data_IF_401981302246
#
_entry.id   IF_401981302246
#
_cell.length_a   1.000
_cell.length_b   1.000
_cell.length_c   1.000
_cell.angle_alpha   90.00
_cell.angle_beta   90.00
_cell.angle_gamma   90.00
#
_symmetry.space_group_name_H-M   'P 1'
#
loop_
_entity.id
_entity.type
_entity.pdbx_description
1 polymer ?
#
# COMPACT_ATOMS: atom_id res chain seq x y z
N UNK A 1 -19.84 12.84 -17.09
CA UNK A 1 -19.75 11.18 -17.41
C UNK A 1 -20.30 10.35 -16.39
N UNK A 2 -21.90 9.88 -17.08
CA UNK A 2 -22.58 8.62 -16.40
C UNK A 2 -21.64 7.76 -16.16
N UNK A 3 -21.33 6.84 -14.69
CA UNK A 3 -21.42 5.56 -14.52
C UNK A 3 -21.02 4.36 -15.45
N UNK A 4 -22.16 4.37 -16.26
CA UNK A 4 -22.70 3.39 -17.49
C UNK A 4 -21.95 3.58 -18.64
N UNK A 5 -21.86 5.02 -19.00
CA UNK A 5 -20.81 5.50 -20.21
C UNK A 5 -19.07 5.26 -19.55
N UNK A 6 -18.85 5.31 -18.17
CA UNK A 6 -17.82 5.36 -17.57
C UNK A 6 -17.26 4.01 -18.19
N UNK A 7 -17.85 3.13 -17.37
CA UNK A 7 -17.65 1.30 -17.76
C UNK A 7 -17.29 1.35 -19.09
N UNK A 8 -18.11 1.45 -20.08
CA UNK A 8 -18.31 1.29 -21.60
C UNK A 8 -16.88 2.03 -22.01
N UNK A 9 -16.21 3.16 -21.78
CA UNK A 9 -15.14 3.88 -21.84
C UNK A 9 -14.11 3.26 -21.74
N UNK A 10 -13.57 2.94 -20.41
CA UNK A 10 -12.72 1.91 -19.78
C UNK A 10 -12.55 0.91 -20.79
N UNK A 11 -13.41 -0.05 -20.94
CA UNK A 11 -13.65 -1.14 -21.28
C UNK A 11 -12.82 -1.30 -22.73
N UNK A 12 -13.57 -0.55 -23.51
CA UNK A 12 -12.84 0.18 -24.75
C UNK A 12 -11.75 0.63 -25.06
N UNK A 13 -11.35 1.13 -23.86
CA UNK A 13 -9.65 2.06 -24.00
C UNK A 13 -8.91 0.87 -23.51
N UNK A 14 -9.27 -0.27 -23.03
CA UNK A 14 -8.34 -1.64 -22.71
C UNK A 14 -8.83 -2.82 -23.44
N UNK A 15 -9.53 -2.61 -24.66
CA UNK A 15 -9.81 -3.50 -25.25
C UNK A 15 -10.35 -4.44 -24.94
N UNK A 16 -11.15 -4.71 -23.53
CA UNK A 16 -12.10 -5.97 -23.31
C UNK A 16 -13.31 -5.89 -24.12
N UNK A 17 -13.55 -7.05 -24.37
CA UNK A 17 -14.95 -7.35 -24.70
C UNK A 17 -15.88 -7.70 -23.36
N UNK A 18 -17.42 -7.47 -23.69
CA UNK A 18 -18.20 -7.16 -22.39
C UNK A 18 -18.16 -9.11 -21.98
N UNK A 19 -17.78 -10.13 -22.82
CA UNK A 19 -17.66 -11.22 -22.09
C UNK A 19 -16.32 -11.48 -21.22
N UNK A 20 -15.26 -10.56 -22.04
CA UNK A 20 -14.01 -10.54 -20.94
C UNK A 20 -14.11 -9.82 -19.77
N UNK A 21 -14.94 -8.91 -19.83
CA UNK A 21 -15.12 -8.55 -18.17
C UNK A 21 -15.73 -8.94 -17.55
N UNK A 22 -16.95 -9.39 -18.04
CA UNK A 22 -17.52 -10.70 -16.78
C UNK A 22 -17.58 -11.70 -16.53
N UNK A 23 -16.18 -12.23 -17.64
CA UNK A 23 -15.63 -13.18 -16.55
C UNK A 23 -14.71 -12.97 -15.50
N UNK A 24 -13.61 -11.92 -15.56
CA UNK A 24 -12.87 -10.68 -14.66
C UNK A 24 -13.93 -10.85 -13.10
N UNK A 25 -15.13 -10.12 -13.88
CA UNK A 25 -15.73 -10.23 -12.59
C UNK A 25 -16.80 -10.99 -11.90
N UNK A 26 -16.70 -12.25 -12.27
CA UNK A 26 -17.33 -13.26 -12.13
C UNK A 26 -19.12 -12.86 -12.21
N UNK A 27 -19.32 -12.31 -13.12
CA UNK A 27 -20.77 -11.85 -13.66
C UNK A 27 -20.91 -12.92 -15.22
N UNK A 28 -22.59 -12.44 -15.05
CA UNK A 28 -23.14 -12.94 -16.59
C UNK A 28 -22.62 -11.47 -17.37
N UNK A 29 -22.52 -11.94 -18.79
CA UNK A 29 -22.14 -11.22 -19.76
C UNK A 29 -23.57 -10.25 -19.84
N UNK A 30 -24.82 -10.78 -19.32
CA UNK A 30 -26.08 -9.72 -19.26
C UNK A 30 -26.00 -8.60 -18.05
N UNK A 31 -25.00 -8.95 -17.70
CA UNK A 31 -24.93 -8.05 -16.14
C UNK A 31 -24.29 -6.78 -16.85
N UNK A 32 -22.82 -7.23 -17.47
CA UNK A 32 -22.27 -6.04 -17.67
C UNK A 32 -23.04 -5.30 -19.09
N UNK A 33 -23.65 -6.35 -20.00
CA UNK A 33 -24.60 -5.15 -20.80
C UNK A 33 -25.60 -4.29 -19.97
N UNK A 34 -26.39 -5.04 -18.83
CA UNK A 34 -27.00 -4.05 -17.57
C UNK A 34 -26.61 -2.65 -17.35
N UNK A 35 -25.30 -2.42 -16.86
CA UNK A 35 -24.26 -1.53 -16.70
C UNK A 35 -23.92 -1.06 -17.52
N UNK A 36 -23.77 -1.32 -18.47
CA UNK A 36 -22.96 -0.11 -19.55
C UNK A 36 -24.49 0.33 -19.84
N UNK A 37 -25.82 0.06 -19.76
CA UNK A 37 -27.11 0.37 -20.41
C UNK A 37 -27.22 1.08 -19.39
N UNK A 38 -26.88 1.43 -18.21
CA UNK A 38 -27.65 2.44 -17.58
C UNK A 38 -29.12 1.14 -16.67
N UNK A 39 -29.35 0.21 -16.71
CA UNK A 39 -30.02 -0.07 -16.49
C UNK A 39 -30.11 -0.76 -14.79
N UNK A 40 -28.91 -1.12 -14.64
CA UNK A 40 -28.17 -1.75 -13.24
C UNK A 40 -26.92 -1.19 -12.65
N UNK A 41 -26.67 -1.20 -11.44
CA UNK A 41 -25.75 -0.63 -11.06
C UNK A 41 -24.68 -1.18 -10.31
N UNK A 42 -23.47 -1.80 -10.70
CA UNK A 42 -23.09 -2.86 -10.19
C UNK A 42 -22.67 -2.77 -8.67
N UNK A 43 -22.62 -4.29 -8.22
CA UNK A 43 -22.53 -4.33 -6.78
C UNK A 43 -21.23 -3.80 -6.18
N UNK A 44 -21.25 -3.20 -4.70
CA UNK A 44 -19.93 -2.64 -4.34
C UNK A 44 -18.16 -3.62 -4.92
N UNK A 45 -18.98 -4.88 -4.31
CA UNK A 45 -17.46 -5.71 -4.31
C UNK A 45 -17.47 -5.84 -5.99
N UNK A 46 -18.34 -5.50 -7.36
CA UNK A 46 -17.70 -5.67 -8.38
C UNK A 46 -17.18 -4.06 -8.69
N UNK A 47 -17.85 -3.36 -8.01
CA UNK A 47 -17.07 -1.99 -8.03
C UNK A 47 -15.82 -1.78 -8.31
N UNK A 48 -15.08 -2.29 -7.00
CA UNK A 48 -13.89 -2.41 -6.72
C UNK A 48 -12.83 -3.42 -7.72
N UNK A 49 -13.19 -4.35 -8.25
CA UNK A 49 -12.88 -5.07 -8.94
C UNK A 49 -12.29 -4.37 -10.36
N UNK A 50 -13.57 -3.36 -10.84
CA UNK A 50 -13.80 -2.47 -11.60
C UNK A 50 -12.62 -1.60 -11.70
N UNK A 51 -12.49 -1.47 -10.58
CA UNK A 51 -11.78 -0.21 -10.50
C UNK A 51 -10.28 -0.20 -9.96
N UNK A 52 -9.73 -1.40 -9.40
CA UNK A 52 -8.72 -1.93 -10.09
C UNK A 52 -8.27 -2.50 -11.51
N UNK A 53 -9.00 -3.02 -12.05
CA UNK A 53 -9.13 -4.21 -13.55
C UNK A 53 -8.33 -2.39 -14.15
N UNK A 54 -9.16 -1.51 -13.92
CA UNK A 54 -8.75 -0.12 -14.89
C UNK A 54 -8.06 0.67 -14.22
N UNK A 55 -7.44 0.42 -13.25
CA UNK A 55 -6.44 1.36 -12.33
C UNK A 55 -7.37 2.81 -12.02
N UNK A 56 -8.45 2.96 -12.05
CA UNK A 56 -9.22 4.06 -11.54
C UNK A 56 -9.96 3.87 -10.33
N UNK A 57 -10.24 5.26 -9.30
CA UNK A 57 -10.68 4.83 -7.88
C UNK A 57 -12.19 5.14 -8.29
N UNK A 58 -13.21 4.31 -7.00
CA UNK A 58 -14.41 3.83 -7.38
C UNK A 58 -14.73 5.37 -7.22
N UNK A 59 -14.05 6.28 -6.66
CA UNK A 59 -14.68 7.88 -6.76
C UNK A 59 -15.07 8.64 -7.97
N UNK A 60 -13.69 7.77 -8.75
CA UNK A 60 -14.02 8.68 -10.28
C UNK A 60 -15.34 7.37 -11.33
N UNK A 61 -15.26 6.45 -10.66
CA UNK A 61 -16.07 5.97 -11.46
C UNK A 61 -18.02 6.29 -11.34
N UNK A 62 -18.08 6.73 -9.91
CA UNK A 62 -19.55 7.29 -8.97
C UNK A 62 -19.32 8.87 -9.38
N UNK A 63 -18.76 9.20 -9.21
CA UNK A 63 -18.52 11.16 -9.34
C UNK A 63 -18.93 11.19 -11.08
N UNK A 64 -20.17 11.94 -11.08
CA UNK A 64 -20.58 12.38 -12.57
C UNK A 64 -19.43 13.55 -12.73
N UNK A 65 -19.13 14.52 -12.37
CA UNK A 65 -18.11 15.80 -12.19
C UNK A 65 -16.77 15.24 -12.06
N UNK A 66 -15.95 14.01 -11.91
CA UNK A 66 -15.21 13.35 -12.59
C UNK A 66 -15.13 12.44 -13.92
N UNK A 67 -13.95 13.35 -14.81
CA UNK A 67 -14.13 12.38 -16.06
C UNK A 67 -12.78 11.61 -16.27
N UNK A 68 -12.80 10.50 -16.68
CA UNK A 68 -11.56 9.79 -17.15
C UNK A 68 -10.33 9.99 -17.24
N UNK A 69 -10.31 10.95 -18.36
CA UNK A 69 -9.35 11.21 -19.13
C UNK A 69 -8.57 12.38 -18.19
N UNK A 70 -9.44 13.23 -17.07
CA UNK A 70 -8.51 13.70 -15.94
C UNK A 70 -7.66 13.05 -15.33
N UNK A 71 -7.22 12.21 -15.16
CA UNK A 71 -6.39 11.37 -15.04
C UNK A 71 -5.47 11.26 -15.74
N UNK A 72 -5.21 11.61 -17.09
CA UNK A 72 -3.82 12.03 -17.99
C UNK A 72 -3.04 13.00 -17.31
N UNK A 73 -1.70 12.34 -17.16
CA UNK A 73 -0.83 13.26 -16.41
C UNK A 73 -1.24 14.15 -15.05
N UNK A 74 -1.16 13.55 -13.68
CA UNK A 74 -0.52 14.24 -12.90
C UNK A 74 0.52 14.94 -13.14
N UNK A 75 0.84 16.31 -13.19
CA UNK A 75 2.20 17.11 -13.59
C UNK A 75 3.25 16.56 -12.91
N UNK A 76 4.04 15.69 -13.37
CA UNK A 76 4.83 15.39 -12.12
C UNK A 76 5.45 16.43 -11.78
N UNK A 77 5.76 16.96 -10.32
CA UNK A 77 6.53 17.86 -9.70
C UNK A 77 7.37 16.80 -9.12
N UNK A 78 8.63 16.51 -10.27
CA UNK A 78 9.81 14.95 -9.53
C UNK A 78 9.25 13.98 -9.64
N UNK A 79 10.95 13.13 -9.99
CA UNK A 79 11.18 11.83 -11.12
C UNK A 79 10.18 10.99 -9.73
N UNK A 80 9.81 11.52 -8.54
CA UNK A 80 9.17 10.49 -7.89
C UNK A 80 7.50 10.33 -7.50
N UNK A 81 6.88 10.25 -9.01
CA UNK A 81 5.34 10.01 -9.08
C UNK A 81 4.96 8.92 -8.89
N UNK A 82 4.17 8.62 -7.67
CA UNK A 82 3.60 7.32 -7.42
C UNK A 82 3.49 6.53 -8.94
N UNK A 83 3.98 5.36 -9.17
CA UNK A 83 3.23 4.74 -10.35
C UNK A 83 2.55 4.29 -9.03
N UNK A 84 1.76 3.57 -9.51
CA UNK A 84 0.26 2.39 -8.77
C UNK A 84 0.98 1.27 -9.79
N UNK A 85 2.27 0.65 -9.19
CA UNK A 85 2.62 -0.47 -9.72
C UNK A 85 1.87 -1.59 -8.71
N UNK A 86 2.16 -2.98 -9.35
CA UNK A 86 1.33 -4.39 -8.88
C UNK A 86 2.07 -4.17 -7.10
N UNK A 87 0.81 -4.99 -6.65
CA UNK A 87 1.34 -5.33 -5.38
C UNK A 87 2.85 -5.61 -4.70
N UNK A 88 3.78 -4.88 -4.44
CA UNK A 88 4.99 -5.10 -4.26
C UNK A 88 5.10 -6.04 -3.27
N UNK A 89 6.61 -6.57 -3.42
CA UNK A 89 6.73 -7.58 -2.64
C UNK A 89 6.51 -7.46 -1.25
N UNK A 90 7.14 -6.18 -0.58
CA UNK A 90 6.77 -5.37 0.72
C UNK A 90 5.88 -4.68 0.90
N UNK A 91 4.67 -4.63 2.13
CA UNK A 91 3.89 -3.43 1.98
C UNK A 91 3.94 -2.86 3.31
N UNK A 92 4.42 -1.52 3.94
CA UNK A 92 4.41 -1.72 4.89
C UNK A 92 4.71 -0.08 5.70
N UNK A 93 4.85 0.24 6.70
CA UNK A 93 5.00 1.38 7.43
C UNK A 93 6.37 1.89 7.10
N UNK A 94 6.77 3.06 7.13
CA UNK A 94 8.34 3.59 7.52
C UNK A 94 8.01 5.20 8.24
N UNK A 95 9.04 5.23 9.46
CA UNK A 95 8.86 6.52 9.59
C UNK A 95 10.44 7.42 9.25
N UNK A 96 10.02 8.59 8.35
CA UNK A 96 10.99 8.84 7.94
C UNK A 96 12.22 9.32 8.78
N UNK A 97 11.81 9.85 9.90
CA UNK A 97 13.01 10.23 10.85
C UNK A 97 13.54 8.97 11.37
N UNK A 98 13.37 7.62 11.54
CA UNK A 98 13.74 6.59 11.89
C UNK A 98 14.72 5.99 10.78
N UNK A 99 15.10 7.07 10.00
CA UNK A 99 16.31 6.35 8.79
C UNK A 99 17.47 7.66 8.38
N UNK A 100 18.71 6.77 9.11
CA UNK A 100 19.98 7.69 8.76
C UNK A 100 20.32 8.20 7.13
N UNK A 101 20.05 7.86 6.59
CA UNK A 101 19.90 7.43 4.74
C UNK A 101 18.62 7.57 4.34
N UNK A 102 18.55 8.66 3.54
CA UNK A 102 17.34 8.87 2.56
C UNK A 102 16.94 7.97 1.43
N UNK A 103 18.47 7.73 0.83
CA UNK A 103 18.74 6.84 -1.04
C UNK A 103 17.62 5.49 -0.64
N UNK A 104 17.27 5.32 0.68
CA UNK A 104 16.76 4.02 0.67
C UNK A 104 14.87 4.42 0.37
N UNK A 105 15.04 5.72 0.41
CA UNK A 105 13.42 6.16 -0.50
C UNK A 105 13.27 6.01 -1.74
N UNK A 106 14.20 5.56 -2.69
CA UNK A 106 14.21 5.46 -4.03
C UNK A 106 14.33 4.24 -4.31
N UNK A 107 14.04 3.11 -3.45
CA UNK A 107 13.26 1.74 -3.44
C UNK A 107 12.17 1.05 -2.79
N UNK A 108 11.04 2.14 -2.61
CA UNK A 108 10.13 2.11 -2.42
C UNK A 108 9.01 3.40 -3.51
N UNK A 109 7.79 2.73 -3.33
CA UNK A 109 6.34 3.59 -3.84
C UNK A 109 5.79 3.98 -2.89
N UNK A 110 5.34 5.16 -2.64
CA UNK A 110 4.27 5.93 -1.24
C UNK A 110 3.67 6.01 -1.89
N UNK A 111 2.35 4.99 -0.80
CA UNK A 111 1.35 5.30 -1.44
C UNK A 111 0.73 6.14 -0.46
N UNK A 112 1.03 6.39 0.54
CA UNK A 112 -0.02 7.85 1.64
C UNK A 112 1.34 8.03 2.49
N UNK A 113 1.06 9.44 2.77
CA UNK A 113 1.57 9.96 4.10
C UNK A 113 0.91 10.52 5.10
N UNK A 114 1.38 10.83 6.30
CA UNK A 114 0.48 10.71 7.31
C UNK A 114 1.52 11.61 8.20
N UNK A 115 0.84 12.50 9.29
CA UNK A 115 1.82 13.04 10.04
C UNK A 115 1.10 12.55 11.42
N UNK A 116 1.93 12.04 12.06
CA UNK A 116 1.95 11.67 13.58
C UNK A 116 2.31 12.49 14.73
N UNK A 117 1.32 13.37 15.57
CA UNK A 117 2.01 13.70 16.37
C UNK A 117 2.62 13.22 17.54
N UNK A 118 3.53 13.79 18.22
CA UNK A 118 4.29 12.88 19.45
C UNK A 118 4.70 13.79 20.30
N UNK A 119 4.86 13.27 21.63
CA UNK A 119 5.13 13.65 22.92
C UNK A 119 6.63 14.26 23.19
N UNK A 120 7.23 14.00 22.37
CA UNK A 120 9.11 14.16 22.05
C UNK A 120 9.52 15.21 20.93
N UNK A 121 10.62 15.20 20.84
CA UNK A 121 11.64 15.73 19.92
C UNK A 121 11.78 14.58 18.38
N UNK A 122 11.54 14.84 17.21
CA UNK A 122 10.58 15.84 16.96
C UNK A 122 9.14 15.48 17.18
N UNK A 123 8.59 17.09 17.28
CA UNK A 123 6.69 16.89 17.94
C UNK A 123 5.96 16.11 16.98
N UNK A 124 6.77 15.94 15.63
CA UNK A 124 5.93 15.09 14.60
C UNK A 124 6.72 13.96 13.53
N UNK A 125 5.85 12.78 13.46
CA UNK A 125 6.86 11.70 12.64
C UNK A 125 6.40 12.03 11.42
N UNK A 126 7.06 11.79 10.40
CA UNK A 126 6.31 11.36 8.99
C UNK A 126 6.33 10.09 8.71
N UNK A 127 4.90 9.36 8.70
CA UNK A 127 4.64 7.90 8.63
C UNK A 127 4.28 7.90 7.18
N UNK A 128 5.35 7.53 6.49
CA UNK A 128 5.13 6.66 4.68
C UNK A 128 4.61 5.28 4.61
N UNK A 129 3.72 5.40 4.24
CA UNK A 129 2.87 4.00 3.73
C UNK A 129 3.54 3.47 2.64
N UNK A 130 4.33 2.24 2.28
CA UNK A 130 4.80 2.44 1.36
C UNK A 130 4.65 0.51 0.17
N UNK A 131 5.15 0.56 -0.79
CA UNK A 131 5.47 -0.75 -1.17
C UNK A 131 6.99 -0.67 -1.65
N UNK A 132 7.30 -1.88 -1.98
CA UNK A 132 8.83 -2.41 -2.14
C UNK A 132 9.12 -3.85 -3.30
N UNK A 133 9.05 -3.50 -4.56
CA UNK A 133 9.84 -4.31 -5.00
C UNK A 133 10.79 -5.03 -5.21
N UNK A 134 11.73 -4.47 -4.00
CA UNK A 134 13.50 -4.62 -3.95
C UNK A 134 13.59 -6.16 -3.05
N UNK A 135 14.24 -7.15 -3.78
CA UNK A 135 13.90 -8.62 -3.24
C UNK A 135 14.80 -8.34 -1.55
N UNK A 136 16.18 -7.27 -1.96
CA UNK A 136 16.85 -7.04 -0.53
C UNK A 136 16.85 -5.82 0.01
N UNK A 137 15.46 -5.11 0.43
CA UNK A 137 14.94 -4.42 0.94
C UNK A 137 15.21 -4.67 2.22
N UNK A 138 14.73 -5.63 2.92
CA UNK A 138 15.27 -5.77 4.14
C UNK A 138 16.56 -5.57 4.96
N UNK A 139 17.35 -5.97 3.89
CA UNK A 139 18.53 -5.82 4.07
C UNK A 139 19.36 -4.76 4.26
N UNK A 140 18.67 -3.96 3.27
CA UNK A 140 18.89 -2.32 2.55
C UNK A 140 18.89 -1.40 4.04
N UNK A 141 17.21 -1.98 4.28
CA UNK A 141 16.50 -1.00 5.56
C UNK A 141 17.09 -1.30 6.78
N UNK A 142 18.00 -2.55 7.24
CA UNK A 142 18.43 -2.72 8.33
C UNK A 142 19.84 -2.30 8.22
N UNK A 143 20.55 -1.57 7.13
CA UNK A 143 21.52 -1.00 7.43
C UNK A 143 21.62 0.89 7.73
N UNK A 144 20.14 1.21 7.31
CA UNK A 144 20.11 2.62 7.36
C UNK A 144 19.13 2.94 8.67
N UNK A 145 18.45 2.06 9.14
CA UNK A 145 17.42 2.71 10.19
C UNK A 145 18.63 2.66 11.31
N UNK A 146 17.87 3.63 12.17
CA UNK A 146 18.96 4.24 13.64
C UNK A 146 18.67 3.76 14.43
N UNK A 147 19.54 3.43 15.07
CA UNK A 147 20.01 2.34 16.67
C UNK A 147 20.64 3.34 17.53
N UNK A 148 20.71 4.89 17.66
CA UNK A 148 20.86 5.82 18.41
C UNK A 148 20.05 6.28 19.56
N UNK A 149 20.73 6.04 20.84
CA UNK A 149 20.01 6.64 22.19
C UNK A 149 19.50 8.18 22.02
N UNK A 150 20.54 8.96 21.58
CA UNK A 150 20.69 10.34 21.18
C UNK A 150 19.45 10.68 20.70
N UNK A 151 18.96 9.53 19.71
CA UNK A 151 17.60 9.52 18.29
C UNK A 151 16.41 9.26 18.75
N UNK A 152 16.21 8.89 19.79
CA UNK A 152 15.01 8.32 19.92
C UNK A 152 15.32 6.76 19.99
N UNK A 153 16.16 6.29 20.40
CA UNK A 153 16.65 4.94 20.51
C UNK A 153 16.63 3.70 19.61
N UNK A 154 16.17 2.70 20.06
CA UNK A 154 16.24 1.67 18.85
C UNK A 154 15.17 1.77 18.42
N UNK A 155 15.27 1.97 16.72
CA UNK A 155 14.20 2.47 15.81
C UNK A 155 14.05 1.09 14.76
N UNK A 156 12.98 0.91 14.66
CA UNK A 156 12.39 -0.71 13.51
C UNK A 156 11.51 0.01 12.33
N UNK A 157 11.17 -0.97 11.95
CA UNK A 157 10.77 -0.82 10.95
C UNK A 157 9.29 -2.07 10.15
N UNK A 158 8.43 -2.12 10.37
CA UNK A 158 7.52 -3.15 10.15
C UNK A 158 6.90 -3.69 9.03
N UNK A 159 6.61 -4.15 8.31
CA UNK A 159 6.35 -4.50 7.20
C UNK A 159 5.93 -6.13 7.06
N UNK A 160 5.11 -6.40 5.51
CA UNK A 160 4.91 -7.75 5.23
C UNK A 160 4.89 -8.03 4.10
N UNK A 161 5.34 -9.16 3.50
CA UNK A 161 5.35 -9.52 1.94
C UNK A 161 4.51 -11.17 2.04
N UNK A 162 3.24 -11.49 1.61
CA UNK A 162 2.25 -12.64 1.91
C UNK A 162 1.80 -12.88 3.25
N UNK A 163 2.12 -14.13 3.52
CA UNK A 163 2.07 -14.02 5.45
C UNK A 163 3.02 -14.29 5.97
N UNK A 164 4.05 -13.86 5.67
CA UNK A 164 5.52 -12.69 6.27
C UNK A 164 5.72 -11.83 7.00
N UNK A 165 5.39 -11.31 8.20
CA UNK A 165 5.78 -10.05 8.43
C UNK A 165 7.25 -10.17 8.71
N UNK A 166 8.25 -8.86 9.07
CA UNK A 166 9.10 -8.52 8.86
C UNK A 166 9.44 -7.23 9.88
N UNK A 167 10.13 -7.08 10.92
CA UNK A 167 10.44 -6.48 11.82
C UNK A 167 11.94 -6.10 11.36
N UNK A 168 12.43 -5.33 10.85
CA UNK A 168 13.83 -4.96 10.90
C UNK A 168 14.25 -3.47 11.71
N UNK A 169 15.50 -3.81 12.64
CA UNK A 169 16.26 -3.29 13.36
C UNK A 169 17.90 -2.74 12.38
N UNK A 170 18.26 -1.95 13.34
CA UNK A 170 19.74 -1.65 12.81
C UNK A 170 20.65 -2.94 12.71
N UNK A 171 21.15 -3.44 11.96
CA UNK A 171 22.02 -5.21 11.64
C UNK A 171 21.06 -6.22 12.11
N UNK A 172 19.54 -6.07 11.90
CA UNK A 172 18.76 -7.30 12.94
C UNK A 172 17.27 -7.80 12.19
N UNK A 173 17.06 -8.40 11.11
CA UNK A 173 15.98 -8.70 10.58
C UNK A 173 15.31 -9.81 11.44
N UNK A 174 13.87 -9.90 12.21
CA UNK A 174 13.08 -10.45 12.51
C UNK A 174 11.97 -10.81 11.87
N UNK A 175 11.41 -12.31 11.58
CA UNK A 175 10.03 -12.74 10.91
C UNK A 175 9.72 -13.37 11.72
N UNK A 176 8.27 -13.34 10.91
CA UNK A 176 7.19 -14.68 11.67
C UNK A 176 6.03 -14.74 10.88
N UNK A 177 5.48 -15.79 10.55
CA UNK A 177 4.67 -15.88 9.82
C UNK A 177 3.27 -15.39 10.57
N UNK A 178 2.10 -14.66 10.21
CA UNK A 178 1.14 -14.48 10.40
C UNK A 178 -0.30 -15.56 10.63
N UNK A 179 -0.44 -15.46 12.10
CA UNK A 179 -1.22 -16.15 12.37
C UNK A 179 -0.63 -17.33 13.24
N UNK A 180 0.66 -16.97 12.84
CA UNK A 180 1.82 -17.94 14.16
C UNK A 180 2.02 -17.64 15.24
N UNK A 181 1.08 -17.95 16.72
CA UNK A 181 1.33 -17.26 17.55
C UNK A 181 2.69 -17.60 18.25
N UNK A 182 3.24 -19.21 18.44
CA UNK A 182 4.80 -18.71 18.94
C UNK A 182 5.78 -18.17 17.85
N UNK A 183 5.61 -18.13 16.82
CA UNK A 183 6.79 -17.46 16.08
C UNK A 183 6.98 -15.82 16.57
N UNK A 184 5.53 -15.24 16.87
CA UNK A 184 5.24 -14.19 16.69
C UNK A 184 5.43 -13.49 18.51
N UNK A 185 5.42 -14.14 19.29
CA UNK A 185 5.64 -14.62 20.62
C UNK A 185 7.63 -14.50 20.77
N UNK A 186 8.08 -15.66 19.95
CA UNK A 186 9.83 -15.15 20.31
C UNK A 186 10.08 -14.17 19.93
N UNK A 187 9.51 -13.27 18.45
CA UNK A 187 9.90 -12.33 17.97
C UNK A 187 9.67 -11.13 19.12
N UNK A 188 8.27 -11.17 19.21
CA UNK A 188 7.86 -9.83 20.63
C UNK A 188 9.21 -10.14 21.81
N UNK A 189 9.06 -10.89 22.16
CA UNK A 189 10.63 -11.71 23.56
C UNK A 189 12.20 -10.83 22.77
N UNK A 190 12.41 -11.47 21.72
CA UNK A 190 13.56 -10.58 21.03
C UNK A 190 13.15 -9.07 20.72
N UNK A 191 12.01 -8.52 20.44
CA UNK A 191 11.93 -6.80 20.63
C UNK A 191 12.22 -6.73 21.67
N UNK A 192 11.17 -7.00 23.43
CA UNK A 192 11.38 -6.54 24.43
C UNK A 192 12.59 -6.34 24.81
N UNK A 193 13.65 -7.00 24.54
CA UNK A 193 15.02 -7.23 25.06
C UNK A 193 15.87 -5.96 24.13
N UNK A 194 15.29 -5.46 23.03
CA UNK A 194 15.81 -4.97 22.04
C UNK A 194 15.10 -3.03 22.76
N UNK A 195 14.40 -3.27 24.31
CA UNK A 195 13.80 -2.48 24.85
C UNK A 195 12.24 -1.83 23.87
N UNK A 196 11.94 -2.36 22.95
CA UNK A 196 10.97 -1.69 22.49
C UNK A 196 9.82 -1.98 23.44
N UNK A 197 8.82 -1.58 23.52
CA UNK A 197 7.64 -1.28 24.63
C UNK A 197 6.75 -2.18 24.18
N UNK A 198 5.60 -3.00 24.86
CA UNK A 198 4.77 -4.04 24.07
C UNK A 198 3.39 -3.46 23.47
N UNK A 199 3.15 -1.94 23.86
CA UNK A 199 2.07 -1.20 23.28
C UNK A 199 2.28 -0.97 21.48
N UNK A 200 3.89 -0.82 21.41
CA UNK A 200 4.33 -0.51 19.81
C UNK A 200 4.30 -1.94 18.96
N UNK A 201 4.11 -3.41 20.07
CA UNK A 201 4.26 -4.40 19.08
C UNK A 201 2.57 -5.03 18.77
N UNK A 202 1.74 -4.13 18.90
CA UNK A 202 0.34 -4.98 18.56
C UNK A 202 0.11 -4.45 17.06
N UNK A 203 0.66 -5.11 16.00
CA UNK A 203 1.02 -5.32 14.97
C UNK A 203 -0.30 -6.03 14.18
N UNK A 204 -1.02 -5.61 13.98
CA UNK A 204 -2.11 -6.21 12.75
C UNK A 204 -1.77 -7.24 12.13
N UNK A 205 -2.53 -8.30 12.36
CA UNK A 205 -2.09 -9.99 11.38
C UNK A 205 -3.31 -9.67 10.15
#
# INVERSE_FOLDING_TARGET
>A
MKLSEKIQLLRHKNSYSQENLAEVCNVSRQSISKWEADIAIPETEKLLIISRLFNVSVDVLLKDELEIDALKDVKKCGNSAIEMTENGIYEGVLIKESINDESVLDYISINKVEIWKTAGNPKYWTVLYFNSDKEDFPEILAKVIISDEKKGGNWFVDFKSGNMKYIVFRNKILKYTIGNSKEKEIVCEECTKLGIPDRQMNWSE
#
